data_IF_608146105350
#
_entry.id   IF_608146105350
#
_cell.length_a   1.000
_cell.length_b   1.000
_cell.length_c   1.000
_cell.angle_alpha   90.00
_cell.angle_beta   90.00
_cell.angle_gamma   90.00
#
_symmetry.space_group_name_H-M   'P 1'
#
loop_
_entity.id
_entity.type
_entity.pdbx_description
1 polymer ?
#
# COMPACT_ATOMS: atom_id res chain seq x y z
N UNK A 1 11.99 6.10 -2.85
CA UNK A 1 12.31 6.15 -1.59
C UNK A 1 11.18 7.08 -1.45
N UNK A 2 10.54 7.15 0.19
CA UNK A 2 9.60 8.18 0.47
C UNK A 2 9.76 8.71 1.61
N UNK A 3 9.78 9.75 2.14
CA UNK A 3 9.97 10.59 3.36
C UNK A 3 8.87 10.62 4.01
N UNK A 4 8.81 10.69 5.21
CA UNK A 4 7.55 10.50 6.01
C UNK A 4 7.41 11.25 6.75
N UNK A 5 6.48 12.01 6.63
CA UNK A 5 6.69 13.51 8.10
C UNK A 5 5.92 12.82 9.34
N UNK A 6 6.44 13.63 10.49
CA UNK A 6 5.83 13.62 11.76
C UNK A 6 4.36 14.25 11.89
N UNK A 7 3.50 14.10 11.12
CA UNK A 7 2.38 14.27 10.51
C UNK A 7 1.28 14.48 11.50
N UNK A 8 -0.03 15.35 12.25
CA UNK A 8 -1.32 14.94 12.46
C UNK A 8 -2.18 14.93 10.97
N UNK A 9 -2.86 13.44 11.12
CA UNK A 9 -3.99 13.25 9.89
C UNK A 9 -5.09 13.66 10.25
N UNK A 10 -6.04 14.03 9.30
CA UNK A 10 -7.43 13.95 9.63
C UNK A 10 -7.95 14.07 8.32
N UNK A 11 -8.96 12.71 8.67
CA UNK A 11 -9.07 11.76 9.22
C UNK A 11 -7.48 10.79 9.23
N UNK A 12 -7.51 10.15 10.11
CA UNK A 12 -6.26 9.40 10.33
C UNK A 12 -6.60 8.03 9.49
N UNK A 13 -4.98 7.39 9.23
CA UNK A 13 -4.95 6.10 8.14
C UNK A 13 -5.57 5.21 8.52
N UNK A 14 -6.22 5.19 9.62
CA UNK A 14 -6.74 3.62 10.43
C UNK A 14 -8.79 3.87 9.71
N UNK A 15 -8.84 5.35 9.58
CA UNK A 15 -9.77 5.78 9.57
C UNK A 15 -10.18 5.55 8.07
N UNK A 16 -9.55 6.16 6.93
CA UNK A 16 -9.66 5.85 5.70
C UNK A 16 -9.48 4.26 5.39
N UNK A 17 -8.85 3.32 6.35
CA UNK A 17 -8.60 2.12 5.41
C UNK A 17 -9.85 1.36 6.28
N UNK A 18 -10.64 1.86 7.06
CA UNK A 18 -11.87 1.53 7.04
C UNK A 18 -12.90 1.56 6.64
N UNK A 19 -12.46 2.71 6.19
CA UNK A 19 -13.88 3.34 5.36
C UNK A 19 -13.70 2.67 3.92
N UNK A 20 -12.47 2.33 3.22
CA UNK A 20 -12.68 1.53 2.01
C UNK A 20 -12.74 0.09 2.35
N UNK A 21 -12.37 -0.56 3.70
CA UNK A 21 -12.40 -2.12 3.85
C UNK A 21 -14.60 -2.14 3.88
N UNK A 22 -14.71 -1.25 4.67
CA UNK A 22 -16.66 -1.42 4.78
C UNK A 22 -17.29 -1.40 3.86
N UNK A 23 -16.38 -0.95 2.70
CA UNK A 23 -17.13 -1.24 1.60
C UNK A 23 -16.90 -2.01 0.70
N UNK A 24 -16.12 -3.18 0.69
CA UNK A 24 -15.86 -4.07 0.08
C UNK A 24 -16.69 -5.79 0.92
N UNK A 25 -17.35 -6.23 -0.39
CA UNK A 25 -18.37 -7.36 0.40
C UNK A 25 -17.63 -8.49 0.71
N UNK A 26 -16.01 -9.09 0.33
CA UNK A 26 -15.51 -9.95 1.08
C UNK A 26 -14.85 -9.50 1.94
N UNK A 27 -14.54 -8.48 2.69
CA UNK A 27 -14.68 -7.78 3.98
C UNK A 27 -15.76 -7.90 5.31
N UNK A 28 -17.15 -7.92 4.22
CA UNK A 28 -18.06 -7.75 5.26
C UNK A 28 -18.36 -8.70 6.80
N UNK A 29 -17.87 -9.59 7.08
CA UNK A 29 -17.96 -10.66 8.16
C UNK A 29 -16.52 -10.04 9.38
N UNK A 30 -15.54 -9.63 8.91
CA UNK A 30 -14.56 -8.82 9.36
C UNK A 30 -14.99 -7.38 10.27
N UNK A 31 -14.75 -7.42 11.31
CA UNK A 31 -14.96 -6.34 12.16
C UNK A 31 -13.67 -5.15 11.67
N UNK A 32 -13.92 -4.61 10.60
CA UNK A 32 -13.09 -3.29 10.06
C UNK A 32 -13.29 -1.93 11.07
N UNK A 33 -13.96 -1.90 12.45
CA UNK A 33 -14.21 -0.18 12.89
C UNK A 33 -12.26 0.10 12.73
N UNK A 34 -12.36 1.58 12.63
CA UNK A 34 -11.20 2.04 13.13
C UNK A 34 -10.11 1.18 14.21
N UNK A 35 -10.81 1.26 15.95
CA UNK A 35 -10.23 0.85 16.48
C UNK A 35 -10.43 -1.01 16.97
N UNK A 36 -11.02 -1.59 15.95
CA UNK A 36 -10.20 -2.89 15.75
C UNK A 36 -9.71 -3.46 14.82
N UNK A 37 -8.96 -2.45 13.92
CA UNK A 37 -8.23 -3.00 13.37
C UNK A 37 -6.51 -2.76 13.88
N UNK A 38 -5.79 -3.76 13.36
CA UNK A 38 -4.55 -3.53 13.90
C UNK A 38 -3.75 -3.07 12.95
N UNK A 39 -2.90 -2.22 12.88
CA UNK A 39 -1.59 -2.34 12.24
C UNK A 39 -0.91 -3.11 12.19
N UNK A 40 0.03 -3.96 11.20
CA UNK A 40 0.36 -4.84 11.24
C UNK A 40 1.96 -4.07 10.56
N UNK A 41 2.04 -3.76 9.18
CA UNK A 41 3.03 -2.72 8.66
C UNK A 41 2.38 -2.62 7.24
N UNK A 42 3.53 -1.56 6.54
CA UNK A 42 3.18 -1.40 5.46
C UNK A 42 4.22 -1.16 4.44
N UNK A 43 4.10 -1.20 3.07
CA UNK A 43 4.95 -0.90 2.12
C UNK A 43 4.81 0.81 1.35
N UNK A 44 5.91 1.06 0.15
CA UNK A 44 5.74 1.83 -0.23
C UNK A 44 5.98 1.52 -1.87
N UNK A 45 5.42 2.04 -2.77
CA UNK A 45 6.53 2.46 -4.12
C UNK A 45 6.67 3.46 -4.12
N UNK A 46 8.21 3.71 -4.81
CA UNK A 46 9.10 4.89 -5.32
C UNK A 46 7.95 5.70 -6.40
N UNK A 47 8.02 6.90 -5.91
CA UNK A 47 7.60 7.91 -7.07
C UNK A 47 8.26 8.76 -7.73
N UNK A 48 9.30 8.34 -8.42
CA UNK A 48 10.46 9.56 -9.13
C UNK A 48 10.13 11.06 -9.18
N UNK A 49 8.65 11.21 -9.37
CA UNK A 49 8.18 12.57 -9.24
C UNK A 49 8.04 13.45 -8.31
N UNK A 50 7.88 12.52 -6.94
CA UNK A 50 7.75 12.88 -5.69
C UNK A 50 5.70 13.55 -5.33
N UNK A 51 5.51 13.37 -6.15
CA UNK A 51 3.79 13.56 -6.70
C UNK A 51 3.09 13.19 -5.65
N UNK A 52 2.93 11.36 -5.73
CA UNK A 52 1.68 10.56 -5.14
C UNK A 52 2.84 9.70 -4.73
N UNK A 53 1.94 9.85 -3.35
CA UNK A 53 2.37 8.78 -2.02
C UNK A 53 1.67 7.43 -2.29
N UNK A 54 2.29 6.27 -3.36
CA UNK A 54 1.99 5.32 -3.23
C UNK A 54 2.01 4.44 -1.81
N UNK A 55 1.36 3.68 -1.01
CA UNK A 55 1.28 3.23 -0.03
C UNK A 55 0.75 1.91 0.44
N UNK A 56 0.74 0.67 0.88
CA UNK A 56 0.07 0.11 0.54
C UNK A 56 0.20 -0.65 2.51
N UNK A 57 -1.29 -0.45 3.02
CA UNK A 57 -1.38 -1.03 4.45
C UNK A 57 -1.42 -2.46 4.64
N UNK A 58 -0.89 -3.28 5.60
CA UNK A 58 -1.42 -4.35 5.89
C UNK A 58 -1.40 -4.15 7.65
N UNK A 59 -3.22 -4.80 7.09
CA UNK A 59 -4.11 -4.46 8.75
C UNK A 59 -4.29 -5.87 9.11
N UNK A 60 -4.63 -5.74 10.65
CA UNK A 60 -5.48 -7.34 10.67
C UNK A 60 -6.89 -6.74 11.58
N UNK A 61 -8.17 -7.61 11.18
CA UNK A 61 -9.37 -7.41 11.71
C UNK A 61 -9.58 -9.12 12.37
N UNK A 62 -8.73 -9.16 14.08
CA UNK A 62 -9.50 -10.55 14.35
C UNK A 62 -7.96 -11.20 13.49
N UNK A 63 -8.65 -12.74 13.03
CA UNK A 63 -7.57 -13.61 12.39
C UNK A 63 -7.46 -13.21 11.00
N UNK A 64 -7.89 -12.31 10.63
CA UNK A 64 -7.31 -12.53 9.13
C UNK A 64 -6.89 -11.34 8.96
N UNK A 65 -6.25 -10.94 8.06
CA UNK A 65 -5.31 -9.63 7.71
C UNK A 65 -5.63 -9.72 6.10
N UNK A 66 -5.66 -8.14 6.13
CA UNK A 66 -5.73 -7.35 4.67
C UNK A 66 -4.91 -6.17 4.34
N UNK A 67 -5.05 -6.70 2.82
CA UNK A 67 -4.06 -5.24 1.78
C UNK A 67 -4.42 -4.07 1.93
N UNK A 68 -4.28 -3.05 1.67
CA UNK A 68 -5.00 -1.63 1.69
C UNK A 68 -4.53 -0.96 0.35
N UNK A 69 -4.45 -0.90 -0.36
CA UNK A 69 -3.58 -0.26 -1.31
C UNK A 69 -4.05 1.59 -1.25
N UNK A 70 -3.29 2.72 -1.44
CA UNK A 70 -3.44 4.19 -0.74
C UNK A 70 -2.90 4.58 -1.98
N UNK A 71 -3.06 5.30 -2.37
CA UNK A 71 -2.53 6.51 -3.10
C UNK A 71 -2.85 8.22 -2.72
N UNK A 72 -2.23 9.08 -2.12
CA UNK A 72 -2.05 10.16 -1.55
C UNK A 72 -1.33 11.53 -2.37
N UNK A 73 -2.40 12.21 -2.91
CA UNK A 73 -1.98 13.21 -3.92
C UNK A 73 -2.59 14.31 -2.91
N UNK A 74 -1.23 15.71 -3.78
CA UNK A 74 -1.70 17.02 -3.22
C UNK A 74 -3.26 17.88 -4.25
N UNK A 75 -3.19 17.37 -5.17
CA UNK A 75 -4.52 17.68 -5.52
C UNK A 75 -5.32 16.63 -6.47
N UNK A 76 -6.43 16.53 -6.58
CA UNK A 76 -7.54 16.05 -6.50
C UNK A 76 -7.03 15.28 -8.50
N UNK A 77 -7.38 14.07 -8.40
CA UNK A 77 -7.51 13.30 -9.69
C UNK A 77 -8.32 13.41 -10.61
N UNK A 78 -8.57 13.94 -11.83
CA UNK A 78 -9.53 14.10 -12.56
C UNK A 78 -9.98 12.69 -13.14
N UNK A 79 -11.46 12.63 -13.35
CA UNK A 79 -12.18 11.87 -13.37
C UNK A 79 -11.97 10.43 -12.71
N UNK A 80 -12.05 10.57 -11.42
CA UNK A 80 -11.09 9.02 -10.49
C UNK A 80 -12.20 8.85 -9.68
N UNK A 81 -13.56 9.93 -9.56
CA UNK A 81 -13.94 10.51 -8.48
C UNK A 81 -14.90 8.85 -7.50
N UNK A 82 -14.81 8.64 -8.65
CA UNK A 82 -15.90 7.08 -8.19
C UNK A 82 -14.49 6.10 -7.16
N UNK A 83 -13.25 6.46 -7.34
CA UNK A 83 -12.30 5.72 -6.31
C UNK A 83 -11.83 6.48 -5.22
N UNK A 84 -11.99 8.18 -5.42
CA UNK A 84 -12.26 8.79 -4.36
C UNK A 84 -12.34 8.01 -2.42
N UNK A 85 -12.00 7.69 -2.46
CA UNK A 85 -12.34 7.41 -0.46
C UNK A 85 -12.35 8.35 0.34
N UNK A 86 -11.70 9.86 0.84
CA UNK A 86 -11.65 10.54 1.25
C UNK A 86 -10.44 11.41 1.05
N UNK A 87 -10.89 12.76 1.39
CA UNK A 87 -9.78 14.04 1.42
C UNK A 87 -8.80 13.58 3.25
N UNK A 88 -8.00 14.32 3.56
CA UNK A 88 -6.89 14.16 4.29
C UNK A 88 -6.62 15.42 4.65
N UNK A 89 -6.59 16.48 5.50
CA UNK A 89 -5.56 17.55 6.23
C UNK A 89 -4.68 16.61 6.86
N UNK A 90 -3.34 17.13 6.57
CA UNK A 90 -1.70 16.68 6.29
C UNK A 90 -1.53 18.05 7.38
N UNK A 91 -0.99 17.99 8.35
CA UNK A 91 -0.67 19.06 9.26
C UNK A 91 0.57 19.99 8.42
N UNK A 92 1.22 19.08 7.83
CA UNK A 92 2.90 19.54 7.32
C UNK A 92 2.49 19.83 5.50
N UNK A 93 1.97 18.85 4.66
CA UNK A 93 1.77 18.88 3.21
C UNK A 93 0.17 19.47 3.15
N UNK A 94 -0.59 19.78 3.74
CA UNK A 94 -2.05 20.21 3.32
C UNK A 94 -2.75 19.21 3.04
N UNK A 95 -3.72 19.47 2.43
CA UNK A 95 -4.94 19.22 2.06
C UNK A 95 -4.65 17.51 0.88
N UNK A 96 -4.93 16.60 1.43
CA UNK A 96 -4.33 15.39 0.58
C UNK A 96 -5.60 14.43 0.14
N UNK A 97 -5.70 14.44 -1.21
CA UNK A 97 -6.93 13.49 -1.79
C UNK A 97 -6.26 11.73 -2.10
N UNK A 98 -7.29 11.08 -1.05
CA UNK A 98 -7.00 9.70 -0.87
C UNK A 98 -7.71 8.82 -1.60
N UNK A 99 -6.62 7.88 -2.76
CA UNK A 99 -7.31 7.25 -4.08
C UNK A 99 -7.38 5.56 -3.20
N UNK A 100 -8.42 5.00 -3.49
CA UNK A 100 -7.93 3.23 -3.77
C UNK A 100 -7.39 3.62 -5.05
N UNK A 101 -5.75 2.51 -4.49
CA UNK A 101 -4.99 2.51 -5.11
C UNK A 101 -5.11 2.10 -6.86
N UNK A 102 -5.94 0.94 -6.98
CA UNK A 102 -5.87 0.19 -7.85
C UNK A 102 -6.94 1.19 -8.93
N UNK A 103 -7.20 1.99 -8.48
CA UNK A 103 -8.38 3.00 -9.19
C UNK A 103 -7.19 4.13 -9.90
N UNK A 104 -6.30 4.38 -9.21
CA UNK A 104 -4.86 5.22 -9.67
C UNK A 104 -3.72 4.78 -10.80
N UNK A 105 -3.94 5.37 -11.95
CA UNK A 105 -3.14 4.88 -13.17
C UNK A 105 -1.56 4.67 -13.14
N UNK A 106 -1.32 5.72 -11.67
CA UNK A 106 0.10 5.88 -11.41
C UNK A 106 0.14 4.68 -10.18
N UNK A 107 -0.44 4.28 -9.37
CA UNK A 107 -0.34 3.01 -8.58
C UNK A 107 -0.08 1.81 -9.25
N UNK A 108 -0.97 1.36 -10.36
CA UNK A 108 -1.09 0.39 -11.11
C UNK A 108 0.67 0.40 -12.26
N UNK A 109 0.99 1.70 -12.88
CA UNK A 109 2.31 1.44 -13.08
C UNK A 109 2.95 1.38 -12.25
N UNK A 110 2.93 1.27 -11.51
CA UNK A 110 4.61 1.26 -10.01
C UNK A 110 4.12 0.01 -9.70
N UNK A 111 2.76 -0.75 -9.42
CA UNK A 111 2.88 -2.03 -9.06
C UNK A 111 3.56 -2.79 -10.12
N UNK A 112 2.84 -2.54 -11.23
CA UNK A 112 3.82 -3.02 -12.92
C UNK A 112 4.91 -3.08 -12.84
N UNK A 113 5.50 -1.99 -12.67
CA UNK A 113 7.00 -2.10 -12.67
C UNK A 113 7.36 -2.93 -11.70
N UNK A 114 7.38 -2.68 -10.76
CA UNK A 114 8.04 -3.19 -9.44
C UNK A 114 7.70 -4.65 -9.42
N UNK A 115 7.04 -5.22 -10.28
CA UNK A 115 6.46 -6.74 -10.54
C UNK A 115 7.58 -7.16 -11.69
N UNK A 116 7.57 -6.43 -12.40
CA UNK A 116 8.43 -6.63 -14.14
C UNK A 116 9.60 -6.43 -13.95
N UNK A 117 10.07 -5.74 -13.36
CA UNK A 117 11.63 -5.50 -12.95
C UNK A 117 12.50 -5.86 -11.93
N UNK A 118 11.61 -6.97 -11.26
CA UNK A 118 12.27 -7.49 -10.37
C UNK A 118 12.81 -6.62 -9.11
N UNK A 119 11.77 -5.02 -9.10
CA UNK A 119 12.40 -4.47 -8.23
C UNK A 119 11.68 -4.20 -7.17
N UNK A 120 12.13 -3.70 -5.85
CA UNK A 120 11.88 -3.57 -4.15
C UNK A 120 10.92 -2.19 -4.23
N UNK A 121 10.19 -2.65 -2.57
CA UNK A 121 9.39 -1.74 -2.06
C UNK A 121 10.26 -0.24 -1.73
N UNK A 122 10.42 0.68 -1.77
CA UNK A 122 10.87 1.81 -1.45
C UNK A 122 11.65 2.24 0.00
N UNK A 123 12.33 2.39 0.03
CA UNK A 123 13.17 2.76 1.48
C UNK A 123 12.35 4.30 1.55
N UNK A 124 12.29 4.13 3.07
CA UNK A 124 11.33 5.03 4.03
C UNK A 124 12.07 5.72 4.76
N UNK A 125 12.56 7.22 4.76
CA UNK A 125 12.86 7.61 5.54
C UNK A 125 12.23 8.76 6.34
N UNK A 126 12.06 9.16 7.84
CA UNK A 126 11.63 9.96 8.26
C UNK A 126 12.25 10.74 8.42
N UNK A 127 11.43 12.05 7.88
CA UNK A 127 11.76 14.01 7.70
C UNK A 127 11.69 14.52 8.94
N UNK A 128 11.98 15.80 9.04
CA UNK A 128 11.05 16.49 9.72
C UNK A 128 10.79 17.67 8.89
N UNK A 129 10.18 18.72 9.65
CA UNK A 129 9.28 19.59 8.64
C UNK A 129 9.64 20.54 7.99
N UNK A 130 10.87 20.00 7.80
CA UNK A 130 11.21 20.90 6.71
C UNK A 130 11.80 20.09 5.65
N UNK A 131 11.33 18.91 6.00
CA UNK A 131 12.03 17.75 4.41
C UNK A 131 13.26 17.28 4.96
N UNK A 132 13.91 17.55 5.81
CA UNK A 132 15.26 16.84 5.81
C UNK A 132 15.01 15.54 6.58
N UNK A 133 16.13 14.74 5.86
CA UNK A 133 16.38 13.48 6.31
C UNK A 133 17.24 13.04 7.89
N UNK A 134 15.97 12.00 8.84
CA UNK A 134 16.75 12.19 10.25
C UNK A 134 16.93 10.43 10.15
N UNK A 135 16.09 9.73 9.78
CA UNK A 135 16.66 7.99 9.55
C UNK A 135 15.71 7.74 8.67
N UNK A 136 16.39 6.27 8.03
CA UNK A 136 15.88 4.92 7.83
C UNK A 136 14.63 4.17 8.55
N UNK A 137 13.58 4.22 8.13
CA UNK A 137 12.77 3.25 8.58
C UNK A 137 13.05 1.98 8.04
N UNK A 138 13.13 0.95 8.83
CA UNK A 138 13.43 -0.18 8.69
C UNK A 138 12.06 -1.53 8.92
N UNK A 139 11.48 -0.78 9.94
CA UNK A 139 10.25 -1.77 10.48
C UNK A 139 8.96 -1.53 9.76
N UNK A 140 9.63 -1.47 8.05
CA UNK A 140 8.25 -2.10 7.42
C UNK A 140 8.17 -3.12 6.17
N UNK A 141 7.62 -3.59 6.02
CA UNK A 141 7.31 -4.57 5.08
C UNK A 141 8.31 -4.15 3.78
N UNK A 142 9.27 -5.52 3.69
CA UNK A 142 9.75 -5.48 2.05
C UNK A 142 9.26 -6.43 1.11
N UNK A 143 9.04 -5.35 0.25
CA UNK A 143 8.16 -6.24 -1.33
C UNK A 143 9.05 -6.32 -2.20
N UNK A 144 9.31 -7.05 -3.34
CA UNK A 144 9.97 -7.55 -3.84
C UNK A 144 8.89 -8.29 -5.47
N UNK A 145 9.27 -7.76 -6.57
CA UNK A 145 8.59 -8.56 -7.66
C UNK A 145 9.92 -9.80 -8.35
N UNK A 146 9.29 -10.76 -8.62
CA UNK A 146 9.46 -12.20 -8.95
C UNK A 146 10.24 -11.30 -11.01
N UNK A 147 9.79 -10.79 -11.31
CA UNK A 147 9.94 -10.11 -12.82
C UNK A 147 8.74 -10.80 -14.03
N UNK A 148 8.73 -10.37 -15.21
CA UNK A 148 7.52 -10.44 -15.83
C UNK A 148 7.02 -11.54 -16.46
N UNK A 149 5.52 -11.72 -15.93
CA UNK A 149 5.14 -12.78 -16.97
C UNK A 149 4.34 -12.66 -18.33
N UNK A 150 4.65 -13.32 -19.41
CA UNK A 150 4.54 -13.67 -20.47
C UNK A 150 3.21 -13.71 -20.86
N UNK A 151 2.72 -12.48 -21.48
CA UNK A 151 1.14 -12.33 -22.00
C UNK A 151 0.49 -12.30 -21.07
N UNK A 152 0.76 -10.99 -19.93
CA UNK A 152 -0.20 -10.31 -18.89
C UNK A 152 -0.03 -9.62 -19.68
N UNK A 153 -1.70 -8.96 -19.26
CA UNK A 153 -1.77 -7.28 -19.87
C UNK A 153 -1.96 -6.57 -18.35
N UNK A 154 -2.11 -7.39 -17.58
CA UNK A 154 -2.58 -6.09 -16.13
C UNK A 154 -2.05 -6.89 -14.99
N UNK A 155 -2.27 -6.41 -13.74
CA UNK A 155 -1.45 -6.49 -12.21
C UNK A 155 -3.09 -6.35 -11.33
N UNK A 156 -3.22 -7.21 -9.92
CA UNK A 156 -4.32 -7.38 -9.39
C UNK A 156 -3.53 -7.87 -8.20
N UNK A 157 -4.16 -6.62 -7.30
CA UNK A 157 -3.59 -6.94 -5.64
C UNK A 157 -4.63 -8.27 -4.94
N UNK A 158 -3.92 -8.85 -4.16
CA UNK A 158 -4.51 -9.74 -3.26
C UNK A 158 -4.90 -8.72 -2.27
N UNK A 159 -5.88 -8.89 -1.64
CA UNK A 159 -6.79 -7.64 -1.05
C UNK A 159 -6.84 -8.30 0.55
N UNK A 160 -7.33 -10.10 0.55
CA UNK A 160 -7.11 -11.02 1.69
C UNK A 160 -5.72 -11.31 1.71
N UNK A 161 -5.07 -11.78 3.07
CA UNK A 161 -3.98 -12.43 2.46
C UNK A 161 -3.52 -13.63 3.44
N UNK A 162 -3.38 -14.65 2.92
CA UNK A 162 -3.31 -16.06 3.72
C UNK A 162 -2.02 -16.16 3.76
N UNK A 163 -1.80 -15.98 4.88
CA UNK A 163 0.17 -16.32 6.15
C UNK A 163 0.57 -17.24 6.30
N UNK A 164 -0.17 -18.21 5.71
CA UNK A 164 0.02 -19.79 6.08
C UNK A 164 0.39 -20.54 4.57
N UNK A 165 0.34 -19.87 3.62
CA UNK A 165 0.52 -20.37 2.44
C UNK A 165 1.53 -19.83 1.57
N UNK A 166 2.75 -20.38 1.89
CA UNK A 166 3.78 -19.53 1.56
C UNK A 166 4.12 -19.96 0.12
N UNK A 167 4.73 -18.92 -0.99
CA UNK A 167 5.08 -18.47 -1.94
C UNK A 167 6.22 -19.59 -2.40
N UNK A 168 6.20 -20.78 -2.14
CA UNK A 168 6.52 -21.93 -2.30
C UNK A 168 7.43 -21.92 -3.76
N UNK A 169 8.15 -22.07 -4.81
CA UNK A 169 8.22 -22.28 -6.17
C UNK A 169 8.16 -20.87 -7.16
N UNK A 170 7.75 -19.72 -6.24
CA UNK A 170 7.41 -18.86 -7.34
C UNK A 170 7.75 -18.44 -8.27
N UNK A 171 6.85 -18.74 -9.40
CA UNK A 171 6.70 -18.21 -10.53
C UNK A 171 6.86 -16.42 -10.90
N UNK A 172 7.03 -16.18 -12.44
CA UNK A 172 7.42 -15.14 -12.66
C UNK A 172 5.68 -14.23 -12.69
N UNK A 173 6.01 -13.07 -12.48
CA UNK A 173 4.80 -12.66 -12.47
C UNK A 173 4.32 -11.98 -11.05
N UNK A 174 4.81 -11.81 -9.96
CA UNK A 174 4.44 -11.86 -8.64
C UNK A 174 5.10 -10.81 -7.69
N UNK A 175 4.23 -10.04 -7.01
CA UNK A 175 4.86 -9.39 -5.86
C UNK A 175 4.86 -10.23 -4.57
N UNK A 176 5.68 -10.36 -4.09
CA UNK A 176 6.49 -11.12 -3.14
C UNK A 176 6.77 -10.16 -1.92
N UNK A 177 5.99 -10.15 -0.48
CA UNK A 177 6.26 -9.40 0.70
C UNK A 177 6.66 -9.99 1.62
N UNK A 178 7.57 -9.82 2.92
CA UNK A 178 7.83 -9.94 4.06
C UNK A 178 7.89 -9.18 5.18
N UNK A 179 7.63 -9.52 6.11
CA UNK A 179 7.96 -8.78 7.71
C UNK A 179 8.30 -9.39 8.67
N UNK A 180 8.88 -8.71 9.81
CA UNK A 180 9.27 -9.37 11.33
C UNK A 180 7.57 -9.95 11.54
N UNK A 181 8.52 -11.26 12.05
CA UNK A 181 7.36 -12.60 12.72
C UNK A 181 6.50 -13.19 11.35
N UNK A 182 7.28 -13.33 10.41
CA UNK A 182 7.64 -14.25 9.20
C UNK A 182 8.46 -15.43 8.86
N UNK A 183 7.97 -16.85 8.38
CA UNK A 183 9.08 -17.24 8.30
C UNK A 183 9.34 -17.55 6.89
N UNK A 184 8.36 -17.51 6.02
CA UNK A 184 7.97 -16.77 4.42
C UNK A 184 7.57 -15.98 3.47
N UNK A 185 8.15 -15.72 2.91
CA UNK A 185 7.18 -14.48 1.84
C UNK A 185 5.59 -15.17 1.55
N UNK A 186 5.06 -13.67 1.32
CA UNK A 186 3.31 -13.81 1.20
C UNK A 186 3.53 -13.72 -0.12
N UNK A 187 2.29 -14.04 -1.52
CA UNK A 187 2.07 -13.03 -2.43
C UNK A 187 0.98 -12.22 -2.48
N UNK A 188 1.99 -10.68 -2.58
CA UNK A 188 0.85 -9.35 -2.35
C UNK A 188 0.19 -8.76 -3.86
N UNK A 189 0.50 -9.35 -4.68
CA UNK A 189 0.25 -8.95 -5.71
C UNK A 189 0.61 -10.03 -7.38
N UNK A 190 -0.10 -10.12 -8.40
CA UNK A 190 0.14 -10.89 -9.54
C UNK A 190 -0.12 -9.96 -10.54
N UNK A 191 0.65 -10.43 -11.70
CA UNK A 191 0.45 -10.33 -13.25
C UNK A 191 -0.89 -10.97 -13.38
N UNK A 192 -1.88 -10.77 -14.93
CA UNK A 192 -2.49 -11.64 -15.25
C UNK A 192 -2.98 -10.88 -16.79
#
# INVERSE_FOLDING_TARGET
MADIYSAELNPGKLDVISAWLSKQSWAAEADVAPESLKKVTSYRFDDPEGKVGAEIHIVAAGDRVFQVPLTYRGVELAGADKHLISTMEHSILGTRWVYDGMGDPHFRQRLDHAIATAGTSAKQYRVDDEGNRIDEITDVAHAWGTGPLAGAEDVQVLYELNLDSPAEGSDAGLLLGRWAGQEAPVVLAVMV
#
